data_IF_887486686066
#
_entry.id   IF_887486686066
#
_cell.length_a   1.000
_cell.length_b   1.000
_cell.length_c   1.000
_cell.angle_alpha   90.00
_cell.angle_beta   90.00
_cell.angle_gamma   90.00
#
_symmetry.space_group_name_H-M   'P 1'
#
loop_
_entity.id
_entity.type
_entity.pdbx_description
1 polymer ?
#
# COMPACT_ATOMS: atom_id res chain seq x y z
N UNK A 1 3.91 4.79 -16.19
CA UNK A 1 3.52 6.32 -16.40
C UNK A 1 3.88 7.09 -14.70
N UNK A 2 5.02 7.80 -14.81
CA UNK A 2 5.27 8.87 -13.81
C UNK A 2 5.49 10.08 -14.04
N UNK A 3 4.42 10.51 -14.33
CA UNK A 3 4.37 12.35 -14.35
C UNK A 3 3.60 12.95 -13.03
N UNK A 4 3.38 13.91 -12.82
CA UNK A 4 3.06 14.54 -11.54
C UNK A 4 1.29 14.76 -11.26
N UNK A 5 0.61 14.73 -12.53
CA UNK A 5 -0.65 15.08 -12.56
C UNK A 5 -1.47 13.79 -11.98
N UNK A 6 -2.30 14.00 -10.84
CA UNK A 6 -3.31 12.73 -10.39
C UNK A 6 -4.10 12.01 -11.50
N UNK A 7 -4.85 12.66 -12.02
CA UNK A 7 -5.86 12.73 -13.11
C UNK A 7 -5.42 12.33 -14.54
N UNK A 8 -4.08 13.38 -14.36
CA UNK A 8 -3.34 12.61 -16.11
C UNK A 8 -2.66 11.11 -16.02
N UNK A 9 -1.94 10.86 -14.31
CA UNK A 9 -1.53 9.65 -14.29
C UNK A 9 -2.72 8.49 -14.58
N UNK A 10 -4.43 8.88 -14.24
CA UNK A 10 -5.24 8.02 -14.26
C UNK A 10 -6.15 7.69 -15.71
N UNK A 11 -6.02 8.97 -16.85
CA UNK A 11 -6.64 8.96 -17.23
C UNK A 11 -5.55 8.55 -18.59
N UNK A 12 -3.98 8.59 -18.25
CA UNK A 12 -3.00 7.56 -19.23
C UNK A 12 -3.00 6.72 -19.08
N UNK A 13 -3.28 5.78 -17.86
CA UNK A 13 -3.75 4.42 -17.24
C UNK A 13 -5.05 3.92 -18.83
N UNK A 14 -5.89 4.60 -18.45
CA UNK A 14 -7.76 4.37 -19.55
C UNK A 14 -6.78 4.57 -20.24
N UNK A 15 -6.47 5.30 -21.04
CA UNK A 15 -6.13 5.35 -22.30
C UNK A 15 -5.21 4.14 -23.09
N UNK A 16 -3.95 4.10 -22.49
CA UNK A 16 -3.25 2.67 -22.86
C UNK A 16 -3.81 1.43 -22.88
N UNK A 17 -4.30 1.19 -21.38
CA UNK A 17 -5.29 -0.26 -21.58
C UNK A 17 -6.44 -0.12 -22.34
N UNK A 18 -7.22 0.41 -22.86
CA UNK A 18 -8.26 0.42 -23.89
C UNK A 18 -7.17 0.66 -25.41
N UNK A 19 -6.59 1.68 -26.01
CA UNK A 19 -6.34 1.17 -27.14
C UNK A 19 -4.97 0.11 -27.40
N UNK A 20 -4.09 0.21 -26.24
CA UNK A 20 -2.95 -1.21 -26.11
C UNK A 20 -3.02 -2.01 -25.12
N UNK A 21 -4.02 -3.28 -25.37
CA UNK A 21 -4.16 -4.22 -24.01
C UNK A 21 -3.07 -4.56 -24.10
N UNK A 22 -1.97 -5.09 -24.71
CA UNK A 22 -1.30 -5.73 -24.52
C UNK A 22 0.09 -4.83 -23.76
N UNK A 23 0.08 -3.83 -23.84
CA UNK A 23 1.29 -2.65 -22.96
C UNK A 23 0.72 -3.34 -21.65
N UNK A 24 1.77 -3.53 -20.45
CA UNK A 24 2.18 -3.70 -19.54
C UNK A 24 2.38 -2.25 -19.17
N UNK A 25 1.66 -1.67 -18.26
CA UNK A 25 1.69 -0.71 -17.04
C UNK A 25 2.34 -0.47 -15.71
N UNK A 26 3.04 0.00 -15.73
CA UNK A 26 3.49 0.80 -14.01
C UNK A 26 3.19 1.81 -14.06
N UNK A 27 2.61 2.21 -12.95
CA UNK A 27 2.37 3.98 -12.78
C UNK A 27 2.69 4.39 -11.03
N UNK A 28 2.92 5.66 -11.05
CA UNK A 28 3.08 6.11 -9.80
C UNK A 28 2.03 6.35 -9.18
N UNK A 29 1.61 6.09 -7.89
CA UNK A 29 0.59 6.75 -7.36
C UNK A 29 1.07 7.71 -6.25
N UNK A 30 -0.11 8.94 -6.12
CA UNK A 30 0.50 9.61 -5.19
C UNK A 30 0.03 8.98 -3.77
N UNK A 31 -1.22 8.79 -3.51
CA UNK A 31 -1.02 8.88 -2.31
C UNK A 31 -1.67 6.78 -2.38
N UNK A 32 -2.49 6.33 -1.27
CA UNK A 32 -3.31 5.13 -1.07
C UNK A 32 -4.61 5.53 -2.06
N UNK A 33 -5.02 6.19 -1.81
CA UNK A 33 -6.49 6.56 -2.54
C UNK A 33 -6.49 6.59 -4.14
N UNK A 34 -5.12 7.23 -4.38
CA UNK A 34 -4.94 7.11 -5.98
C UNK A 34 -4.62 5.59 -6.48
N UNK A 35 -4.21 4.59 -5.39
CA UNK A 35 -4.11 3.40 -5.96
C UNK A 35 -5.18 2.54 -6.35
N UNK A 36 -6.07 2.98 -5.97
CA UNK A 36 -7.61 2.23 -5.97
C UNK A 36 -8.06 3.15 -7.23
N UNK A 37 -7.87 4.37 -7.58
CA UNK A 37 -8.36 4.95 -8.89
C UNK A 37 -7.25 3.66 -10.37
N UNK A 38 -6.29 3.80 -9.86
CA UNK A 38 -5.53 3.27 -11.05
C UNK A 38 -5.61 1.95 -11.16
N UNK A 39 -6.14 1.22 -9.81
CA UNK A 39 -6.50 -0.30 -9.86
C UNK A 39 -7.65 -0.73 -10.72
N UNK A 40 -8.36 0.51 -10.41
CA UNK A 40 -10.42 0.44 -11.34
C UNK A 40 -9.90 0.60 -12.12
N UNK A 41 -8.59 1.50 -13.19
CA UNK A 41 -8.55 2.01 -14.32
C UNK A 41 -7.72 0.55 -15.08
N UNK A 42 -7.63 -0.41 -14.20
CA UNK A 42 -6.81 -1.70 -14.89
C UNK A 42 -5.35 -1.85 -14.84
N UNK A 43 -4.63 -0.98 -14.25
CA UNK A 43 -3.19 -1.13 -13.55
C UNK A 43 -2.99 -2.12 -12.76
N UNK A 44 -2.07 -2.78 -12.98
CA UNK A 44 -2.25 -4.02 -11.14
C UNK A 44 -0.11 -3.65 -10.99
N UNK A 45 0.30 -3.04 -11.96
CA UNK A 45 2.14 -2.95 -10.99
C UNK A 45 1.88 -0.90 -10.63
N UNK A 46 1.56 -0.65 -9.30
CA UNK A 46 1.31 0.64 -8.96
C UNK A 46 2.09 0.85 -7.46
N UNK A 47 3.25 2.02 -7.73
CA UNK A 47 3.95 1.89 -6.75
C UNK A 47 3.71 3.59 -6.23
N UNK A 48 3.09 3.52 -5.05
CA UNK A 48 2.98 4.92 -3.87
C UNK A 48 4.70 5.63 -4.35
N UNK A 49 4.31 6.79 -4.25
CA UNK A 49 5.86 7.49 -4.35
C UNK A 49 6.45 7.81 -2.96
N UNK A 50 6.28 7.50 -2.31
CA UNK A 50 7.05 7.89 -0.41
C UNK A 50 7.24 6.88 -0.13
N UNK A 51 6.50 5.44 0.02
CA UNK A 51 5.84 4.01 0.51
C UNK A 51 6.98 3.78 1.01
N UNK A 52 8.05 3.37 -0.47
CA UNK A 52 9.55 2.75 0.09
C UNK A 52 10.15 3.44 0.52
N UNK A 53 10.29 4.91 0.72
CA UNK A 53 11.28 5.92 1.30
C UNK A 53 10.54 5.61 2.89
N UNK A 54 9.45 5.70 2.82
CA UNK A 54 8.80 5.60 4.11
C UNK A 54 9.20 4.43 5.26
N UNK A 55 8.97 3.52 4.46
CA UNK A 55 9.72 1.90 4.89
C UNK A 55 11.08 1.93 5.32
N UNK A 56 11.60 2.88 4.67
CA UNK A 56 13.45 2.50 4.47
C UNK A 56 13.67 3.55 5.79
N UNK A 57 13.16 4.49 6.24
CA UNK A 57 12.83 5.40 6.92
C UNK A 57 12.57 4.62 8.71
N UNK A 58 11.50 4.01 8.14
CA UNK A 58 10.76 3.02 9.50
C UNK A 58 12.43 2.23 9.91
N UNK A 59 12.53 1.28 9.10
CA UNK A 59 13.86 0.83 9.47
C UNK A 59 14.51 1.35 10.42
N UNK A 60 15.59 2.38 9.32
CA UNK A 60 16.51 3.07 10.52
C UNK A 60 16.06 3.34 11.46
N UNK A 61 14.88 4.26 12.16
CA UNK A 61 14.19 4.33 13.12
C UNK A 61 14.48 3.32 14.40
N UNK A 62 14.13 2.07 13.66
CA UNK A 62 14.16 0.69 14.64
C UNK A 62 15.49 0.51 14.87
N UNK A 63 16.05 0.73 13.66
CA UNK A 63 18.10 0.26 14.34
C UNK A 63 18.54 1.38 15.16
N UNK A 64 17.91 2.90 15.36
CA UNK A 64 18.05 3.92 16.17
C UNK A 64 17.74 3.02 17.07
N UNK A 65 16.78 2.37 17.67
CA UNK A 65 16.12 2.60 18.89
C UNK A 65 17.08 1.16 19.64
N UNK A 66 18.01 0.41 18.76
CA UNK A 66 18.80 -0.29 19.52
C UNK A 66 18.82 -2.25 19.11
N UNK A 67 17.38 -2.24 18.02
CA UNK A 67 17.51 -3.55 17.38
C UNK A 67 18.41 -3.92 16.17
N UNK A 68 18.66 -4.74 16.00
CA UNK A 68 19.50 -5.06 14.65
C UNK A 68 19.10 -5.06 13.31
N UNK A 69 19.38 -4.84 12.04
CA UNK A 69 19.42 -4.78 10.76
C UNK A 69 17.97 -6.02 10.62
N UNK A 70 18.39 -7.38 11.05
CA UNK A 70 17.69 -7.85 10.61
C UNK A 70 16.60 -8.26 10.89
N UNK A 71 16.09 -7.65 12.14
CA UNK A 71 15.27 -7.63 12.94
C UNK A 71 14.38 -6.35 12.21
N UNK A 72 14.74 -4.99 12.49
CA UNK A 72 14.43 -3.96 11.59
C UNK A 72 13.93 -4.71 10.39
N UNK A 73 14.45 -4.82 9.64
CA UNK A 73 14.13 -5.35 8.03
C UNK A 73 12.68 -6.31 8.72
N UNK A 74 12.29 -7.31 9.03
CA UNK A 74 11.42 -8.31 9.55
C UNK A 74 10.37 -7.20 9.86
N UNK A 75 10.77 -6.92 10.50
CA UNK A 75 9.17 -5.49 11.14
C UNK A 75 9.00 -4.92 9.94
N UNK A 76 9.46 -4.00 9.17
CA UNK A 76 9.07 -3.75 8.23
C UNK A 76 8.71 -4.56 7.04
N UNK A 77 8.98 -5.61 6.32
CA UNK A 77 8.40 -6.19 5.79
C UNK A 77 6.77 -6.67 6.18
N UNK A 78 7.10 -7.16 7.38
CA UNK A 78 5.43 -7.42 8.49
C UNK A 78 5.14 -6.77 7.88
N UNK A 79 4.81 -5.32 8.12
CA UNK A 79 4.04 -3.83 7.82
C UNK A 79 3.86 -4.10 6.34
N UNK A 80 4.50 -4.53 5.51
CA UNK A 80 4.40 -4.12 4.60
C UNK A 80 3.45 -5.27 3.65
N UNK A 81 3.71 -6.37 4.26
CA UNK A 81 2.80 -7.32 3.78
C UNK A 81 1.49 -7.38 4.10
N UNK A 82 1.05 -6.99 5.18
CA UNK A 82 -0.13 -7.13 5.68
C UNK A 82 -0.45 -5.24 5.21
N UNK A 83 -0.08 -4.58 5.13
CA UNK A 83 -0.31 -3.18 3.97
C UNK A 83 -1.21 -3.57 2.75
N UNK A 84 -0.15 -4.10 1.62
CA UNK A 84 -0.61 -4.75 0.77
C UNK A 84 -1.77 -6.02 0.41
N UNK A 85 -1.53 -6.65 1.68
CA UNK A 85 -2.81 -8.07 1.58
C UNK A 85 -4.22 -7.07 2.03
N UNK A 86 -4.48 -5.97 3.17
CA UNK A 86 -5.72 -4.75 3.06
C UNK A 86 -5.81 -4.28 2.16
N UNK A 87 -5.06 -3.64 1.31
CA UNK A 87 -5.18 -2.73 0.02
C UNK A 87 -6.03 -3.36 -1.26
N UNK A 88 -5.59 -4.53 -1.45
CA UNK A 88 -6.28 -5.37 -2.39
C UNK A 88 -7.70 -5.88 -2.12
N UNK A 89 -7.91 -6.01 -0.51
CA UNK A 89 -9.31 -6.44 -0.02
C UNK A 89 -10.13 -5.22 -0.05
N UNK A 90 -9.11 -4.13 0.26
CA UNK A 90 -10.27 -2.88 0.41
C UNK A 90 -10.75 -2.62 -1.35
N UNK A 91 -9.66 -2.61 -2.13
CA UNK A 91 -9.97 -2.45 -3.35
C UNK A 91 -11.19 -3.20 -4.34
N UNK A 92 -11.85 -4.06 -3.59
CA UNK A 92 -13.29 -4.38 -3.79
C UNK A 92 -14.51 -4.05 -3.66
N UNK A 93 -14.10 -2.94 -3.02
CA UNK A 93 -15.42 -2.39 -2.24
C UNK A 93 -15.23 -1.04 -2.47
N UNK A 94 -13.99 -0.78 -3.35
CA UNK A 94 -13.74 1.35 -3.80
C UNK A 94 -15.17 1.39 -4.71
N UNK A 95 -15.60 2.40 -5.08
CA UNK A 95 -16.39 3.09 -6.06
C UNK A 95 -15.59 3.91 -6.44
N UNK A 96 -15.11 3.88 -7.45
CA UNK A 96 -14.24 5.37 -7.82
C UNK A 96 -14.89 6.56 -8.04
N UNK A 97 -16.64 7.16 -8.53
CA UNK A 97 -17.53 7.26 -8.48
C UNK A 97 -17.83 8.76 -7.58
N UNK A 98 -17.44 7.95 -5.93
CA UNK A 98 -17.94 8.57 -5.01
C UNK A 98 -16.77 8.95 -4.33
N UNK A 99 -16.73 10.32 -3.73
CA UNK A 99 -15.67 10.61 -2.89
C UNK A 99 -15.26 9.79 -1.69
N UNK A 100 -13.85 9.51 -1.58
CA UNK A 100 -13.25 8.47 -0.79
C UNK A 100 -13.97 8.84 0.79
N UNK A 101 -14.34 9.69 1.40
CA UNK A 101 -15.02 9.77 3.14
C UNK A 101 -16.46 9.63 2.72
N UNK A 102 -17.69 9.48 1.47
CA UNK A 102 -18.53 8.91 1.80
C UNK A 102 -18.86 7.50 0.93
N UNK A 103 -17.47 6.68 1.00
CA UNK A 103 -17.36 5.43 0.37
C UNK A 103 -17.49 4.30 1.41
N UNK A 104 -19.12 4.49 1.88
CA UNK A 104 -19.27 3.66 3.26
C UNK A 104 -19.16 2.25 2.71
N UNK A 105 -18.97 1.53 1.62
CA UNK A 105 -18.60 -0.07 1.53
C UNK A 105 -17.31 0.20 1.89
N UNK A 106 -16.41 0.87 1.46
CA UNK A 106 -14.68 0.91 1.73
C UNK A 106 -14.88 0.67 3.17
N UNK A 107 -14.86 2.11 3.17
CA UNK A 107 -15.11 2.65 5.00
C UNK A 107 -15.53 1.58 5.79
N UNK A 108 -16.60 0.93 5.83
CA UNK A 108 -16.74 -0.50 6.44
C UNK A 108 -15.84 -1.24 5.93
N UNK A 109 -15.36 -1.91 5.19
CA UNK A 109 -14.03 -3.18 5.35
C UNK A 109 -12.81 -2.52 5.42
N UNK A 110 -12.26 -0.81 5.28
CA UNK A 110 -11.40 -0.76 5.94
C UNK A 110 -11.33 -0.71 7.61
N UNK A 111 -12.72 -0.35 7.94
CA UNK A 111 -12.96 -0.57 9.76
C UNK A 111 -12.22 -1.73 10.48
N UNK A 112 -13.23 -2.86 9.55
CA UNK A 112 -13.33 -4.26 9.97
C UNK A 112 -11.48 -5.26 9.85
N UNK A 113 -11.23 -4.81 8.82
CA UNK A 113 -9.79 -4.91 8.42
C UNK A 113 -8.39 -4.50 9.51
N UNK A 114 -8.70 -3.31 9.84
CA UNK A 114 -8.22 -2.32 10.54
C UNK A 114 -7.70 -3.21 12.22
N UNK A 115 -8.69 -4.05 12.64
CA UNK A 115 -8.70 -4.79 13.81
C UNK A 115 -7.53 -5.95 13.87
N UNK A 116 -7.70 -6.27 12.85
CA UNK A 116 -7.32 -7.88 12.27
C UNK A 116 -5.52 -7.49 12.39
N UNK A 117 -6.07 -6.56 11.52
CA UNK A 117 -4.23 -5.74 11.09
C UNK A 117 -3.65 -5.61 12.29
N UNK A 118 -3.86 -4.58 12.55
CA UNK A 118 -3.37 -4.43 13.92
C UNK A 118 -2.92 -5.46 15.03
N UNK A 119 -3.67 -6.13 15.33
CA UNK A 119 -3.68 -7.33 16.10
C UNK A 119 -2.54 -8.46 15.62
N UNK A 120 -2.34 -8.61 14.23
CA UNK A 120 -1.68 -9.57 13.55
C UNK A 120 -0.15 -8.71 13.37
N UNK A 121 -0.65 -7.39 13.08
CA UNK A 121 0.93 -6.40 13.07
C UNK A 121 1.82 -6.86 14.79
N UNK A 122 0.89 -6.26 15.86
CA UNK A 122 1.52 -6.20 17.28
C UNK A 122 2.03 -7.79 17.37
N UNK A 123 1.42 -9.39 17.02
CA UNK A 123 2.03 -10.22 17.18
C UNK A 123 3.47 -10.86 16.69
N UNK A 124 3.30 -9.88 15.37
CA UNK A 124 4.36 -10.54 14.57
C UNK A 124 5.58 -9.52 15.25
N UNK A 125 5.42 -8.68 14.81
CA UNK A 125 6.43 -7.50 15.55
C UNK A 125 6.78 -7.94 17.00
N UNK A 126 6.14 -8.21 17.95
CA UNK A 126 6.51 -8.27 19.16
C UNK A 126 7.40 -9.62 19.31
N UNK A 127 6.77 -10.71 18.49
CA UNK A 127 7.67 -11.77 18.04
C UNK A 127 8.84 -11.61 17.59
N UNK A 128 9.54 -10.90 16.47
CA UNK A 128 10.65 -10.18 16.02
C UNK A 128 11.69 -9.68 17.26
N UNK A 129 10.80 -8.67 18.66
CA UNK A 129 12.11 -7.91 19.08
C UNK A 129 12.45 -8.77 20.14
N UNK A 130 11.30 -9.86 20.77
CA UNK A 130 11.61 -10.92 21.44
C UNK A 130 12.88 -12.13 21.01
N UNK A 131 13.34 -12.12 20.39
CA UNK A 131 14.12 -12.66 19.17
C UNK A 131 15.71 -12.22 20.04
N UNK A 132 16.21 -13.24 21.03
CA UNK A 132 17.72 -13.08 21.09
C UNK A 132 18.76 -12.31 20.05
N UNK A 133 19.40 -11.35 19.99
CA UNK A 133 20.23 -11.21 18.81
C UNK A 133 21.18 -11.84 19.51
N UNK A 134 21.89 -13.34 18.07
CA UNK A 134 22.85 -13.66 18.63
C UNK A 134 24.05 -12.81 18.40
#
# INVERSE_FOLDING_TARGET
IAIDGREQITELVKYVRHHYPDVHIVARAIDRDHVYDLWHAGCRDIVRETYDSSLRMARSSIEALGYNRDQASRMTDAFTELDRGSMVMAAEHYDPDVPMHENDAYMGRVRELRGDWEAEMTVRVQKIMDEKTT
#
